data_IF_930761293676
#
_entry.id   IF_930761293676
#
_cell.length_a   1.000
_cell.length_b   1.000
_cell.length_c   1.000
_cell.angle_alpha   90.00
_cell.angle_beta   90.00
_cell.angle_gamma   90.00
#
_symmetry.space_group_name_H-M   'P 1'
#
loop_
_entity.id
_entity.type
_entity.pdbx_description
1 polymer ?
#
# COMPACT_ATOMS: atom_id res chain seq x y z
N UNK A 1 17.18 10.71 -0.70
CA UNK A 1 15.86 10.01 -1.21
C UNK A 1 14.40 10.20 0.01
N UNK A 2 14.74 9.74 1.05
CA UNK A 2 13.73 9.55 1.90
C UNK A 2 13.29 10.67 2.24
N UNK A 3 14.08 12.07 2.22
CA UNK A 3 12.91 13.22 2.59
C UNK A 3 11.48 13.98 1.95
N UNK A 4 11.77 13.53 0.39
CA UNK A 4 10.61 13.52 -0.86
C UNK A 4 9.65 12.77 0.07
N UNK A 5 10.21 11.08 0.16
CA UNK A 5 9.24 9.96 0.45
C UNK A 5 8.61 10.04 1.92
N UNK A 6 8.90 11.04 2.96
CA UNK A 6 8.75 10.82 4.41
C UNK A 6 7.90 12.31 4.37
N UNK A 7 8.37 12.82 3.76
CA UNK A 7 6.91 14.61 3.36
C UNK A 7 5.52 14.19 2.71
N UNK A 8 5.36 12.99 2.23
CA UNK A 8 4.48 12.05 1.38
C UNK A 8 3.54 11.95 2.68
N UNK A 9 4.50 10.38 3.36
CA UNK A 9 3.93 9.75 4.74
C UNK A 9 3.76 10.81 5.51
N UNK A 10 4.33 11.73 5.89
CA UNK A 10 4.17 12.17 7.24
C UNK A 10 2.64 13.46 6.83
N UNK A 11 2.37 13.34 5.69
CA UNK A 11 1.56 14.57 5.56
C UNK A 11 0.11 14.26 5.76
N UNK A 12 -0.01 12.19 6.17
CA UNK A 12 -1.13 11.55 6.64
C UNK A 12 -1.09 11.37 7.65
N UNK A 13 0.31 10.77 8.38
CA UNK A 13 0.44 10.82 10.01
C UNK A 13 1.93 11.35 10.63
N UNK A 14 1.50 11.83 11.22
CA UNK A 14 3.38 12.54 12.29
C UNK A 14 3.17 12.60 13.34
N UNK A 15 3.87 11.75 14.05
CA UNK A 15 3.65 11.48 15.58
C UNK A 15 5.13 11.51 15.97
N UNK A 16 5.59 12.76 16.66
CA UNK A 16 6.81 12.46 17.40
C UNK A 16 6.73 11.83 18.82
N UNK A 17 7.86 10.94 19.34
CA UNK A 17 9.08 10.64 18.60
C UNK A 17 9.49 9.60 17.11
N UNK A 18 8.12 9.29 16.98
CA UNK A 18 7.78 8.13 16.40
C UNK A 18 8.24 8.29 15.18
N UNK A 19 7.76 9.49 14.42
CA UNK A 19 8.17 9.87 13.05
C UNK A 19 9.86 9.98 12.52
N UNK A 20 10.29 10.84 13.96
CA UNK A 20 11.65 11.01 13.37
C UNK A 20 12.49 9.54 13.26
N UNK A 21 11.99 8.57 14.35
CA UNK A 21 12.73 7.23 14.25
C UNK A 21 12.87 6.21 12.96
N UNK A 22 11.38 6.81 12.65
CA UNK A 22 11.33 6.14 11.33
C UNK A 22 11.80 6.84 10.12
N UNK A 23 11.98 7.90 10.20
CA UNK A 23 12.66 8.84 9.44
C UNK A 23 14.07 8.36 9.51
N UNK A 24 14.89 8.15 10.87
CA UNK A 24 16.12 7.98 10.84
C UNK A 24 16.70 6.22 10.52
N UNK A 25 15.48 5.89 11.04
CA UNK A 25 15.56 4.17 10.41
C UNK A 25 15.27 3.74 8.66
N UNK A 26 15.42 4.73 8.10
CA UNK A 26 14.79 4.58 6.36
C UNK A 26 13.58 3.85 6.35
N UNK A 27 12.64 3.44 6.96
CA UNK A 27 11.57 2.82 7.24
C UNK A 27 10.83 3.53 5.48
N UNK A 28 10.78 5.10 5.35
CA UNK A 28 10.02 5.55 4.44
C UNK A 28 10.27 5.22 3.79
N UNK A 29 11.55 4.99 3.12
CA UNK A 29 11.97 4.82 1.32
C UNK A 29 11.46 3.13 1.28
N UNK A 30 11.47 1.89 2.03
CA UNK A 30 11.46 0.78 1.72
C UNK A 30 9.91 0.44 1.80
N UNK A 31 8.85 1.45 2.44
CA UNK A 31 7.52 1.14 2.55
C UNK A 31 7.02 1.85 1.35
N UNK A 32 7.52 2.90 0.85
CA UNK A 32 7.36 4.05 -0.36
C UNK A 32 7.84 2.76 -1.33
N UNK A 33 8.71 1.71 -1.67
CA UNK A 33 9.04 0.90 -2.94
C UNK A 33 8.09 -0.38 -2.71
N UNK A 34 7.50 -0.94 -1.43
CA UNK A 34 7.14 -1.84 -1.27
C UNK A 34 5.48 -1.41 -1.73
N UNK A 35 5.18 -0.50 -1.07
CA UNK A 35 3.75 0.14 -1.33
C UNK A 35 3.35 0.38 -3.30
N UNK A 36 4.78 0.50 -3.94
CA UNK A 36 4.97 0.57 -5.36
C UNK A 36 4.84 -0.59 -6.09
N UNK A 37 5.53 -1.25 -5.72
CA UNK A 37 6.01 -3.03 -6.10
C UNK A 37 3.97 -3.70 -6.36
N UNK A 38 3.93 -3.85 -4.39
CA UNK A 38 2.71 -4.45 -4.20
C UNK A 38 1.14 -4.05 -5.02
N UNK A 39 1.48 -2.54 -4.67
CA UNK A 39 -0.10 -2.27 -5.42
C UNK A 39 -0.07 -2.73 -7.16
N UNK A 40 1.39 -2.54 -7.54
CA UNK A 40 1.73 -2.33 -9.34
C UNK A 40 1.17 -4.37 -9.33
N UNK A 41 1.90 -5.13 -8.97
CA UNK A 41 1.79 -6.31 -8.86
C UNK A 41 0.51 -7.08 -8.95
N UNK A 42 -0.24 -6.37 -7.72
CA UNK A 42 -1.71 -6.75 -7.78
C UNK A 42 -2.49 -6.37 -8.79
N UNK A 43 -2.60 -5.11 -9.72
CA UNK A 43 -3.17 -4.32 -10.78
C UNK A 43 -2.36 -5.61 -11.72
N UNK A 44 -1.69 -5.86 -11.81
CA UNK A 44 -1.23 -6.19 -13.19
C UNK A 44 -1.71 -8.18 -13.33
N UNK A 45 -1.66 -8.83 -11.74
CA UNK A 45 -2.47 -9.84 -11.27
C UNK A 45 -4.38 -10.05 -12.05
N UNK A 46 -4.84 -8.93 -11.94
CA UNK A 46 -6.09 -8.63 -11.95
C UNK A 46 -6.20 -8.55 -13.32
N UNK A 47 -5.74 -7.10 -14.00
CA UNK A 47 -5.94 -6.78 -15.01
C UNK A 47 -5.48 -7.96 -16.37
N UNK A 48 -4.26 -8.71 -16.09
CA UNK A 48 -3.81 -9.34 -17.24
C UNK A 48 -3.75 -10.85 -16.76
N UNK A 49 -2.79 -11.27 -15.75
CA UNK A 49 -3.01 -12.86 -14.88
C UNK A 49 -4.31 -13.65 -15.15
N UNK A 50 -5.13 -13.21 -14.48
CA UNK A 50 -6.00 -13.74 -13.72
C UNK A 50 -7.03 -13.18 -15.29
N UNK A 51 -7.85 -11.95 -15.48
CA UNK A 51 -8.20 -11.50 -16.29
C UNK A 51 -9.37 -12.30 -17.12
N UNK A 52 -10.02 -13.00 -15.97
CA UNK A 52 -11.03 -14.00 -16.59
C UNK A 52 -12.31 -13.62 -16.31
N UNK A 53 -13.30 -14.00 -17.26
CA UNK A 53 -14.87 -13.44 -16.88
C UNK A 53 -15.53 -13.50 -16.03
N UNK A 54 -15.25 -14.58 -15.29
CA UNK A 54 -15.84 -15.23 -14.10
C UNK A 54 -15.28 -14.04 -12.91
N UNK A 55 -14.13 -13.33 -13.08
CA UNK A 55 -13.37 -12.76 -11.92
C UNK A 55 -13.27 -11.20 -12.61
N UNK A 56 -14.06 -10.59 -13.21
CA UNK A 56 -13.57 -9.36 -13.70
C UNK A 56 -15.04 -8.53 -13.79
N UNK A 57 -15.41 -8.36 -12.26
CA UNK A 57 -16.63 -7.36 -11.78
C UNK A 57 -16.29 -6.78 -10.46
N UNK A 58 -16.52 -5.43 -10.87
CA UNK A 58 -16.63 -4.17 -9.63
C UNK A 58 -15.95 -4.73 -8.02
N UNK A 59 -16.72 -5.97 -7.62
CA UNK A 59 -16.16 -6.67 -6.26
C UNK A 59 -14.98 -7.26 -6.38
N UNK A 60 -14.45 -8.09 -7.64
CA UNK A 60 -13.37 -8.82 -7.55
C UNK A 60 -12.27 -7.75 -7.67
N UNK A 61 -12.44 -6.41 -8.08
CA UNK A 61 -11.65 -5.36 -8.47
C UNK A 61 -11.78 -4.71 -6.15
N UNK A 62 -12.51 -4.74 -6.01
CA UNK A 62 -12.68 -4.47 -4.39
C UNK A 62 -12.18 -5.55 -3.41
N UNK A 63 -12.34 -6.26 -3.67
CA UNK A 63 -11.42 -8.07 -2.99
C UNK A 63 -9.87 -7.52 -3.74
N UNK A 64 -9.28 -7.43 -4.60
CA UNK A 64 -7.66 -7.09 -4.53
C UNK A 64 -7.25 -5.89 -4.19
N UNK A 65 -8.29 -4.85 -3.88
CA UNK A 65 -7.80 -3.63 -3.20
C UNK A 65 -7.50 -4.18 -1.90
N UNK A 66 -8.64 -4.82 -1.09
CA UNK A 66 -8.88 -5.31 0.13
C UNK A 66 -7.31 -5.77 0.55
N UNK A 67 -6.80 -7.09 -0.35
CA UNK A 67 -5.86 -7.38 -0.20
C UNK A 67 -4.58 -6.78 -0.45
N UNK A 68 -4.83 -5.68 -0.81
CA UNK A 68 -3.55 -4.83 -1.43
C UNK A 68 -2.83 -4.32 0.06
N UNK A 69 -4.42 -3.88 0.53
CA UNK A 69 -4.53 -2.60 1.60
C UNK A 69 -4.14 -3.80 3.09
N UNK A 70 -4.23 -5.11 3.33
CA UNK A 70 -4.27 -5.90 4.24
C UNK A 70 -2.54 -6.10 4.13
N UNK A 71 -2.16 -6.26 2.86
CA UNK A 71 -0.52 -6.84 2.63
C UNK A 71 0.06 -6.01 3.25
N UNK A 72 0.11 -4.63 2.62
CA UNK A 72 0.90 -3.48 3.04
C UNK A 72 1.01 -3.13 4.35
N UNK A 73 -0.54 -2.87 4.64
CA UNK A 73 -0.48 -2.86 6.38
C UNK A 73 0.11 -3.63 7.43
N UNK A 74 -0.16 -4.80 6.97
CA UNK A 74 1.19 -6.00 7.59
C UNK A 74 2.23 -5.93 7.40
N UNK A 75 2.68 -5.38 6.31
CA UNK A 75 4.00 -5.49 6.10
C UNK A 75 4.69 -3.68 6.91
N UNK A 76 3.57 -2.78 7.04
CA UNK A 76 4.55 -1.74 7.11
C UNK A 76 4.44 -2.30 8.86
N UNK A 77 3.44 -2.69 9.81
CA UNK A 77 3.52 -3.04 11.03
C UNK A 77 4.75 -3.82 11.62
N UNK A 78 5.02 -4.83 11.15
CA UNK A 78 5.73 -6.15 11.47
C UNK A 78 7.00 -5.18 10.63
N UNK A 79 7.16 -4.55 10.02
CA UNK A 79 8.71 -3.77 9.60
C UNK A 79 9.08 -2.80 10.61
N UNK A 80 7.84 -1.67 11.43
CA UNK A 80 8.19 -0.92 12.07
C UNK A 80 8.28 -1.52 13.55
N UNK A 81 7.52 -2.69 14.03
CA UNK A 81 7.40 -3.56 15.22
C UNK A 81 8.59 -4.02 15.18
N UNK A 82 9.40 -4.84 14.71
CA UNK A 82 10.18 -5.38 14.65
C UNK A 82 11.67 -4.60 14.56
N UNK A 83 11.93 -3.66 13.58
CA UNK A 83 12.91 -2.83 13.94
C UNK A 83 12.78 -1.98 15.29
N UNK A 84 12.01 -1.50 15.63
CA UNK A 84 12.14 -0.74 16.56
C UNK A 84 12.15 -1.85 18.21
N UNK A 85 11.54 -2.27 18.02
CA UNK A 85 12.02 -3.62 19.21
C UNK A 85 13.34 -3.69 19.38
N UNK A 86 13.72 -4.24 17.98
CA UNK A 86 15.77 -4.52 17.82
C UNK A 86 16.53 -3.17 18.36
N UNK A 87 15.58 -2.08 18.51
CA UNK A 87 16.82 -0.76 18.83
C UNK A 87 15.63 -0.54 20.47
N UNK A 88 15.44 -1.49 21.23
CA UNK A 88 14.72 -1.31 22.57
C UNK A 88 13.59 0.25 22.42
N UNK A 89 13.18 0.65 21.66
CA UNK A 89 12.04 1.23 21.06
C UNK A 89 11.28 0.76 21.43
N UNK A 90 10.38 1.62 22.26
CA UNK A 90 8.37 0.48 22.27
C UNK A 90 7.29 2.14 22.41
N UNK A 91 6.70 1.70 21.32
CA UNK A 91 5.52 2.80 21.07
C UNK A 91 4.31 2.10 20.98
N UNK A 92 3.38 2.13 20.80
CA UNK A 92 2.19 1.51 21.35
C UNK A 92 0.64 1.44 19.86
N UNK A 93 -0.03 2.70 19.68
CA UNK A 93 -0.92 2.89 18.99
C UNK A 93 -0.49 3.66 17.58
N UNK A 94 0.69 4.13 18.02
CA UNK A 94 1.62 4.70 16.72
C UNK A 94 1.68 3.55 15.53
N UNK A 95 2.04 2.53 15.97
CA UNK A 95 2.72 1.14 14.90
C UNK A 95 1.03 0.96 13.88
N UNK A 96 -0.04 1.31 14.90
CA UNK A 96 -1.36 0.80 14.17
C UNK A 96 -2.08 2.16 13.33
N UNK A 97 -1.78 2.91 13.53
CA UNK A 97 -2.17 4.22 12.91
C UNK A 97 -1.20 4.94 12.01
N UNK A 98 0.08 4.89 12.10
CA UNK A 98 1.20 4.62 11.24
C UNK A 98 0.90 3.60 10.00
N UNK A 99 0.86 2.62 9.96
CA UNK A 99 0.54 1.08 8.92
C UNK A 99 -0.80 1.23 8.55
N UNK A 100 -2.25 2.11 9.35
CA UNK A 100 -3.14 2.34 8.15
C UNK A 100 -2.96 3.39 7.45
N UNK A 101 -2.34 4.17 7.75
CA UNK A 101 -1.98 5.40 6.65
C UNK A 101 -1.17 4.88 5.56
N UNK A 102 -0.37 4.38 6.27
CA UNK A 102 0.61 3.19 4.74
C UNK A 102 -0.21 2.05 3.60
N UNK A 103 -1.26 1.59 4.16
CA UNK A 103 -2.44 1.06 3.28
C UNK A 103 -2.87 1.23 2.54
N UNK A 104 -3.35 3.24 2.90
CA UNK A 104 -4.49 4.10 2.58
C UNK A 104 -3.61 4.39 1.36
N UNK A 105 -2.22 4.72 1.68
CA UNK A 105 -1.60 5.21 0.36
C UNK A 105 -1.35 4.00 -0.43
N UNK A 106 -1.03 3.07 -0.26
CA UNK A 106 -0.68 1.76 -0.71
C UNK A 106 -1.75 1.75 -1.70
N UNK A 107 -3.26 1.62 -1.50
CA UNK A 107 -4.49 1.64 -1.59
C UNK A 107 -4.85 2.80 -2.67
N UNK A 108 -4.31 3.94 -2.69
CA UNK A 108 -4.52 5.07 -3.44
C UNK A 108 -3.29 4.83 -4.78
N UNK A 109 -2.56 4.13 -4.39
CA UNK A 109 -1.34 3.56 -5.54
C UNK A 109 -2.00 2.93 -6.49
N UNK A 110 -2.93 1.62 -5.84
CA UNK A 110 -3.40 0.59 -6.83
C UNK A 110 -4.58 0.91 -7.57
N UNK A 111 -5.32 1.88 -7.06
CA UNK A 111 -6.62 2.84 -7.84
C UNK A 111 -5.62 3.58 -9.21
N UNK A 112 -4.59 4.14 -8.80
CA UNK A 112 -3.91 4.59 -10.10
C UNK A 112 -3.50 4.00 -10.77
N UNK A 113 -2.44 2.66 -10.28
CA UNK A 113 -2.53 1.57 -11.54
C UNK A 113 -3.34 1.22 -12.22
N UNK A 114 -4.33 1.09 -11.26
CA UNK A 114 -5.91 -0.19 -12.10
C UNK A 114 -6.14 0.78 -13.37
N UNK A 115 -6.48 2.13 -13.45
CA UNK A 115 -6.93 3.35 -14.43
C UNK A 115 -6.17 3.14 -14.87
N UNK A 116 -4.53 3.16 -14.72
CA UNK A 116 -3.98 3.38 -16.05
C UNK A 116 -3.45 2.17 -16.62
N UNK A 117 -3.91 1.05 -16.36
CA UNK A 117 -3.26 0.00 -17.24
C UNK A 117 -4.31 -0.62 -17.73
N UNK A 118 -5.86 -0.61 -17.17
CA UNK A 118 -7.06 -1.25 -17.57
C UNK A 118 -7.32 -1.56 -19.30
N UNK A 119 -6.65 -0.27 -20.25
CA UNK A 119 -6.85 -0.45 -21.10
C UNK A 119 -6.99 -1.25 -22.09
N UNK A 120 -5.82 -1.67 -21.76
CA UNK A 120 -5.38 -3.47 -22.91
C UNK A 120 -5.67 -4.59 -22.27
N UNK A 121 -6.83 -4.39 -20.51
CA UNK A 121 -7.30 -5.93 -20.43
C UNK A 121 -8.99 -6.33 -21.84
N UNK A 122 -9.00 -7.62 -21.68
CA UNK A 122 -9.86 -8.71 -22.64
C UNK A 122 -11.00 -8.43 -21.89
N UNK A 123 -11.21 -8.96 -20.66
CA UNK A 123 -12.56 -9.18 -19.72
C UNK A 123 -12.37 -7.99 -18.68
N UNK A 124 -11.56 -7.60 -18.34
CA UNK A 124 -11.62 -6.70 -17.47
C UNK A 124 -11.38 -5.20 -17.59
N UNK A 125 -11.64 -5.21 -18.49
CA UNK A 125 -11.39 -3.86 -19.07
C UNK A 125 -12.36 -2.39 -18.52
N UNK A 126 -13.25 -2.43 -18.25
CA UNK A 126 -14.35 -2.36 -17.82
C UNK A 126 -14.48 -1.73 -16.05
N UNK A 127 -14.02 -2.64 -15.73
CA UNK A 127 -13.66 -2.55 -13.78
C UNK A 127 -12.99 -1.76 -13.23
N UNK A 128 -13.23 -1.13 -12.68
CA UNK A 128 -14.23 -1.14 -11.66
C UNK A 128 -15.91 -0.44 -11.73
N UNK A 129 -16.12 -0.03 -12.87
CA UNK A 129 -17.40 0.63 -13.07
C UNK A 129 -18.67 -0.16 -13.15
N UNK A 130 -19.07 -0.43 -12.15
CA UNK A 130 -20.09 -1.19 -12.12
C UNK A 130 -21.14 -1.35 -13.72
N UNK A 131 -22.08 -2.05 -13.93
CA UNK A 131 -22.84 -2.43 -15.12
C UNK A 131 -24.05 -2.97 -15.18
#
# INVERSE_FOLDING_TARGET
MNDFVATIFELFYYSAPFSDDVYAEGIYGQLALVNLLSSFLVAILFYYIINRPSFSRWYHWLLMLIINFLVTYSFAYTLTYNRFTALELEYSSEYFMFSLFNALIASTLFVIFSFSIRWWSSSAKRTPIPH
#
